data_IF_809392081249
#
_entry.id   IF_809392081249
#
_cell.length_a   1.000
_cell.length_b   1.000
_cell.length_c   1.000
_cell.angle_alpha   90.00
_cell.angle_beta   90.00
_cell.angle_gamma   90.00
#
_symmetry.space_group_name_H-M   'P 1'
#
loop_
_entity.id
_entity.type
_entity.pdbx_description
1 polymer ?
#
# COMPACT_ATOMS: atom_id res chain seq x y z
N UNK A 1 -5.78 1.40 5.93
CA UNK A 1 -4.83 0.53 6.09
C UNK A 1 -4.59 -0.23 5.11
N UNK A 2 -2.78 -0.41 4.39
CA UNK A 2 -2.42 -0.99 3.52
C UNK A 2 -1.91 -2.54 3.99
N UNK A 3 -2.44 -3.52 3.00
CA UNK A 3 -2.47 -4.97 3.42
C UNK A 3 -2.09 -5.73 1.87
N UNK A 4 -1.38 -7.18 2.03
CA UNK A 4 -1.08 -8.06 1.09
C UNK A 4 -1.96 -8.52 0.48
N UNK A 5 -3.20 -8.42 -0.70
CA UNK A 5 -4.15 -9.22 -0.94
C UNK A 5 -3.50 -10.58 -2.26
N UNK A 6 -3.72 -11.71 -1.48
CA UNK A 6 -3.09 -12.56 -2.48
C UNK A 6 -4.25 -12.95 -4.36
N UNK A 7 -5.76 -12.25 -3.99
CA UNK A 7 -6.47 -12.73 -5.14
C UNK A 7 -6.17 -11.54 -5.90
N UNK A 8 -5.76 -10.54 -5.85
CA UNK A 8 -4.62 -9.41 -6.23
C UNK A 8 -3.23 -10.25 -6.87
N UNK A 9 -2.68 -10.91 -7.14
CA UNK A 9 -1.95 -11.21 -7.14
C UNK A 9 -0.22 -11.55 -6.25
N UNK A 10 -0.93 -11.50 -4.87
CA UNK A 10 0.19 -10.63 -3.87
C UNK A 10 0.13 -9.47 -4.22
N UNK A 11 -0.48 -8.29 -4.20
CA UNK A 11 0.18 -6.86 -4.66
C UNK A 11 -0.88 -6.04 -3.37
N UNK A 12 -0.62 -5.37 -3.19
CA UNK A 12 -0.77 -4.11 -1.78
C UNK A 12 -2.68 -3.43 -2.86
N UNK A 13 -3.33 -4.13 -1.59
CA UNK A 13 -4.82 -3.31 -1.10
C UNK A 13 -4.76 -2.51 -0.19
N UNK A 14 -5.88 -1.60 -0.32
CA UNK A 14 -6.31 -1.24 0.74
C UNK A 14 -8.11 -0.94 1.79
N UNK A 15 -8.07 -0.72 2.55
CA UNK A 15 -9.08 -0.68 3.28
C UNK A 15 -8.97 0.22 4.49
N UNK A 16 -10.29 1.38 4.15
CA UNK A 16 -10.54 2.49 5.55
C UNK A 16 -11.09 2.35 6.09
N UNK A 17 -10.93 2.75 7.51
CA UNK A 17 -11.77 2.47 9.06
C UNK A 17 -11.72 3.64 9.57
N UNK A 18 -13.37 4.35 10.26
CA UNK A 18 -13.44 5.55 10.85
C UNK A 18 -13.13 5.10 12.34
N UNK A 19 -12.63 4.12 12.70
CA UNK A 19 -12.61 3.61 13.97
C UNK A 19 -11.74 2.61 14.39
N UNK A 20 -10.67 1.72 13.58
CA UNK A 20 -9.87 1.10 13.46
C UNK A 20 -10.12 -0.64 14.10
N UNK A 21 -12.03 -0.43 13.86
CA UNK A 21 -12.61 -1.98 14.16
C UNK A 21 -13.44 -2.49 13.15
N UNK A 22 -13.99 -1.37 12.51
CA UNK A 22 -14.78 -1.57 11.14
C UNK A 22 -13.88 -0.80 9.96
N UNK A 23 -13.82 -2.30 9.03
CA UNK A 23 -12.61 -2.10 7.51
C UNK A 23 -13.46 -2.19 6.44
N UNK A 24 -13.49 -1.10 5.82
CA UNK A 24 -13.92 -1.25 4.45
C UNK A 24 -12.78 -1.32 3.53
N UNK A 25 -12.86 -2.42 2.70
CA UNK A 25 -11.78 -2.68 1.71
C UNK A 25 -12.14 -0.92 0.19
N UNK A 26 -11.03 -0.75 -0.14
CA UNK A 26 -11.38 0.15 -1.20
C UNK A 26 -10.67 -0.53 -2.50
N UNK A 27 -10.19 -1.59 -2.59
CA UNK A 27 -9.32 -1.93 -3.75
C UNK A 27 -7.90 -2.63 -3.67
N UNK A 28 -7.61 -2.33 -4.73
CA UNK A 28 -5.80 -3.05 -5.17
C UNK A 28 -5.49 -1.32 -5.08
N UNK A 29 -4.29 -0.61 -4.46
CA UNK A 29 -3.97 0.19 -4.48
C UNK A 29 -2.34 0.37 -4.97
N UNK A 30 -1.94 -0.72 -5.12
CA UNK A 30 -0.79 -0.64 -6.09
C UNK A 30 -0.67 -2.12 -7.00
N UNK A 31 -1.17 -1.80 -7.98
CA UNK A 31 -0.83 -3.09 -8.63
C UNK A 31 0.38 -3.30 -9.66
N UNK A 32 1.75 -3.08 -9.38
CA UNK A 32 2.76 -3.36 -10.14
C UNK A 32 3.09 -4.94 -10.04
N UNK A 33 3.74 -5.12 -8.82
CA UNK A 33 4.27 -6.75 -8.91
C UNK A 33 3.89 -7.75 -7.54
N UNK A 34 3.71 -8.97 -7.65
CA UNK A 34 3.76 -9.72 -6.23
C UNK A 34 4.82 -8.75 -5.46
N UNK A 35 4.35 -8.53 -3.93
CA UNK A 35 5.54 -7.98 -2.95
C UNK A 35 4.75 -8.51 -1.68
N UNK A 36 5.91 -7.72 -0.44
CA UNK A 36 4.88 -7.93 1.03
C UNK A 36 5.61 -6.66 1.82
N UNK A 37 4.84 -7.00 3.04
CA UNK A 37 4.81 -6.09 4.25
C UNK A 37 5.15 -4.22 3.57
N UNK A 38 3.58 -3.47 2.78
CA UNK A 38 3.45 -2.32 2.78
C UNK A 38 3.72 -1.36 3.91
N UNK A 39 4.87 -0.72 4.01
CA UNK A 39 4.96 0.30 4.54
C UNK A 39 4.75 1.66 4.03
N UNK A 40 4.31 2.53 4.53
CA UNK A 40 3.62 3.72 4.43
C UNK A 40 3.30 4.78 5.48
N UNK A 41 4.39 5.97 4.41
CA UNK A 41 4.88 7.03 5.34
C UNK A 41 4.47 8.31 4.77
N UNK A 42 4.58 9.69 5.42
CA UNK A 42 5.15 10.96 4.89
C UNK A 42 5.94 10.96 5.23
N UNK A 43 6.78 12.06 4.35
CA UNK A 43 8.01 12.17 4.40
C UNK A 43 8.34 13.32 3.32
N UNK A 44 8.01 15.01 3.76
CA UNK A 44 7.93 16.25 3.30
C UNK A 44 6.31 16.07 3.07
N UNK A 45 6.29 17.48 3.43
CA UNK A 45 4.71 17.89 3.33
C UNK A 45 3.94 17.30 2.15
N UNK A 46 2.77 16.78 1.74
CA UNK A 46 2.68 16.09 0.32
C UNK A 46 3.49 15.53 -0.29
N UNK A 47 3.81 14.71 0.57
CA UNK A 47 4.79 13.33 -0.23
C UNK A 47 4.46 12.07 0.53
N UNK A 48 4.16 10.80 -0.08
CA UNK A 48 3.83 9.48 0.49
C UNK A 48 4.29 8.93 0.03
N UNK A 49 5.04 7.83 1.04
CA UNK A 49 5.85 6.89 0.33
C UNK A 49 5.36 5.44 1.02
N UNK A 50 5.95 4.75 -0.14
CA UNK A 50 5.63 3.07 0.40
C UNK A 50 6.76 2.59 0.09
N UNK A 51 7.33 1.72 0.78
CA UNK A 51 8.40 0.83 0.71
C UNK A 51 7.98 -0.84 0.80
N UNK A 52 8.01 -1.74 -0.16
CA UNK A 52 7.48 -3.20 -0.17
C UNK A 52 9.06 -3.87 -0.26
N UNK A 53 8.42 -5.43 0.21
CA UNK A 53 9.77 -6.29 -0.03
C UNK A 53 9.06 -7.42 -1.35
N UNK A 54 9.67 -6.89 -2.43
CA UNK A 54 9.81 -7.95 -4.00
C UNK A 54 10.27 -9.25 -3.95
N UNK A 55 10.93 -9.46 -2.83
CA UNK A 55 12.04 -10.80 -3.05
C UNK A 55 12.81 -10.88 -3.88
N UNK A 56 13.14 -9.51 -3.88
CA UNK A 56 14.71 -9.40 -4.66
C UNK A 56 15.17 -7.80 -4.59
N UNK A 57 14.82 -7.57 -3.45
CA UNK A 57 15.21 -6.24 -2.43
C UNK A 57 13.87 -5.13 -2.13
N UNK A 58 14.13 -4.40 -1.99
CA UNK A 58 12.65 -3.42 -1.81
C UNK A 58 12.50 -2.43 -2.12
N UNK A 59 10.93 -2.67 -3.11
CA UNK A 59 10.28 -1.51 -3.83
C UNK A 59 10.21 -0.49 -3.06
N UNK A 60 10.85 1.45 -3.71
CA UNK A 60 10.16 1.88 -3.43
C UNK A 60 9.13 2.81 -4.20
N UNK A 61 8.24 3.25 -3.78
CA UNK A 61 6.68 3.63 -4.42
C UNK A 61 6.81 5.72 -3.54
N UNK A 62 6.83 6.89 -4.66
CA UNK A 62 5.67 7.72 -4.39
C UNK A 62 4.47 8.15 -4.83
N UNK A 63 3.71 9.11 -4.17
CA UNK A 63 2.16 9.64 -4.08
C UNK A 63 2.37 10.77 -3.81
N UNK A 64 1.68 11.75 -4.53
CA UNK A 64 1.53 12.56 -3.73
C UNK A 64 0.20 13.10 -3.64
N UNK A 65 -0.76 12.09 -3.60
CA UNK A 65 -2.24 11.75 -3.18
C UNK A 65 -2.62 10.75 -2.43
N UNK A 66 -2.24 9.71 -2.52
CA UNK A 66 -2.58 8.29 -1.98
C UNK A 66 -3.45 7.18 -3.15
N UNK A 67 -3.60 7.97 -4.11
CA UNK A 67 -4.43 7.80 -5.01
C UNK A 67 -3.93 7.24 -6.46
N UNK A 68 -2.41 7.64 -6.71
CA UNK A 68 -1.90 7.75 -8.17
C UNK A 68 -0.06 7.70 -7.62
#
# INVERSE_FOLDING_TARGET
MWFKDESYGSCTAAADSPDLYQWRPTGLAVGHRPHEGPNVFELGVGHYWMIVDEWRGQGVLRSDDLAT
#
